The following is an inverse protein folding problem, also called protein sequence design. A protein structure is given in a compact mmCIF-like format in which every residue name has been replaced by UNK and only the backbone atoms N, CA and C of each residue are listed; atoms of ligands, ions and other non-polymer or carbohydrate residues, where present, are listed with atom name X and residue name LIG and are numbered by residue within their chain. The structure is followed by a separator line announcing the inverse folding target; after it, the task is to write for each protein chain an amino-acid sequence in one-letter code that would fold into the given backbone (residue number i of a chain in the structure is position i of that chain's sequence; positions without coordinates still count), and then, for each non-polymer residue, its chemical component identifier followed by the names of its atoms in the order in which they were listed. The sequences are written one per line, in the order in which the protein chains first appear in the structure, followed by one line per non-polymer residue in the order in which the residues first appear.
data_IF_147330066233
#
_entry.id   IF_147330066233
#
_cell.length_a   1.000
_cell.length_b   1.000
_cell.length_c   1.000
_cell.angle_alpha   90.00
_cell.angle_beta   90.00
_cell.angle_gamma   90.00
#
_symmetry.space_group_name_H-M   'P 1'
#
loop_
_entity.id
_entity.type
_entity.pdbx_description
1 polymer ?
#
# COMPACT_ATOMS: atom_id res chain seq x y z
N UNK A 1 -14.13 8.37 17.68
CA UNK A 1 -12.36 9.25 17.90
C UNK A 1 -11.94 8.50 18.76
N UNK A 2 -10.50 7.71 18.03
CA UNK A 2 -9.71 7.41 18.88
C UNK A 2 -7.89 7.74 18.47
N UNK A 3 -7.41 7.90 19.45
CA UNK A 3 -6.09 9.01 19.29
C UNK A 3 -5.30 8.75 18.49
N UNK A 4 -5.15 8.81 16.79
CA UNK A 4 -4.47 8.98 15.92
C UNK A 4 -3.42 10.45 16.58
N UNK A 5 -2.19 10.21 16.79
CA UNK A 5 -1.28 11.75 16.36
C UNK A 5 0.22 11.83 16.98
N UNK A 6 0.05 11.02 18.09
CA UNK A 6 1.12 11.46 19.17
C UNK A 6 1.70 9.72 19.81
N UNK A 7 2.65 9.56 19.49
CA UNK A 7 3.18 8.14 20.50
C UNK A 7 3.94 7.15 19.72
N UNK A 8 4.41 7.21 18.31
CA UNK A 8 5.68 6.16 17.67
C UNK A 8 7.29 5.98 17.70
N UNK A 9 7.57 6.35 18.96
CA UNK A 9 8.82 7.15 19.38
C UNK A 9 9.57 5.78 20.25
N UNK A 10 8.15 5.32 21.02
CA UNK A 10 8.80 4.64 22.19
C UNK A 10 7.21 3.59 21.65
N UNK A 11 7.96 1.73 21.73
CA UNK A 11 6.85 0.95 21.36
C UNK A 11 6.80 -0.06 23.06
N UNK A 12 6.24 -0.45 23.10
CA UNK A 12 6.35 -1.18 24.87
C UNK A 12 5.84 -2.98 24.35
N UNK A 13 6.93 -3.56 23.48
CA UNK A 13 6.41 -5.66 23.35
C UNK A 13 6.46 -6.44 24.27
N UNK A 14 5.61 -7.57 24.15
CA UNK A 14 6.15 -8.73 24.87
C UNK A 14 6.61 -9.80 23.90
N UNK A 15 8.43 -9.89 24.20
CA UNK A 15 8.41 -10.67 23.69
C UNK A 15 8.83 -12.37 24.90
N UNK A 16 7.71 -12.96 24.42
CA UNK A 16 6.38 -13.98 25.58
C UNK A 16 6.75 -13.53 26.76
N UNK A 17 6.97 -13.81 27.64
CA UNK A 17 6.97 -13.13 29.37
C UNK A 17 8.14 -11.94 29.60
N UNK A 18 9.01 -11.55 28.45
CA UNK A 18 10.37 -10.74 28.60
C UNK A 18 9.93 -9.40 27.84
N UNK A 19 9.36 -8.11 28.33
CA UNK A 19 9.27 -6.65 27.87
C UNK A 19 10.23 -6.30 27.31
N UNK A 20 10.10 -6.00 25.60
CA UNK A 20 11.44 -5.24 25.45
C UNK A 20 10.86 -4.03 24.82
N UNK A 21 11.51 -3.04 24.77
CA UNK A 21 11.14 -1.39 24.37
C UNK A 21 11.79 -1.08 23.04
N UNK A 22 11.31 -0.79 22.34
CA UNK A 22 11.79 -0.07 20.98
C UNK A 22 11.56 0.84 20.72
N UNK A 23 12.89 1.28 20.50
CA UNK A 23 13.24 3.29 20.14
C UNK A 23 13.39 3.37 18.65
N UNK A 24 13.06 4.35 18.58
CA UNK A 24 12.95 4.94 17.16
C UNK A 24 14.87 5.27 17.47
N UNK A 25 15.51 5.23 16.02
CA UNK A 25 17.56 5.32 15.87
C UNK A 25 17.28 6.86 16.21
N UNK A 26 16.75 7.65 16.77
CA UNK A 26 17.48 8.82 17.16
C UNK A 26 17.38 9.27 18.34
N UNK A 27 17.15 7.72 19.39
CA UNK A 27 17.44 7.91 20.61
C UNK A 27 18.25 6.76 20.88
N UNK A 28 19.68 6.45 19.44
CA UNK A 28 20.54 5.70 19.80
C UNK A 28 21.37 6.23 21.04
N UNK A 29 22.03 7.55 20.71
CA UNK A 29 22.60 8.29 21.69
C UNK A 29 22.30 7.94 23.11
N UNK A 30 21.37 8.28 23.36
CA UNK A 30 20.60 8.35 24.59
C UNK A 30 20.88 6.76 24.81
N UNK A 31 20.47 5.58 24.51
CA UNK A 31 20.44 4.17 25.00
C UNK A 31 22.03 3.86 25.47
N UNK A 32 22.71 4.07 24.29
CA UNK A 32 24.33 4.12 24.64
C UNK A 32 24.75 4.86 26.03
N UNK A 33 24.38 6.15 25.58
CA UNK A 33 25.32 6.75 27.08
C UNK A 33 24.48 6.42 27.91
N UNK A 34 23.18 6.11 28.38
CA UNK A 34 22.40 5.80 29.39
C UNK A 34 23.16 4.34 30.49
N UNK A 35 22.96 3.60 28.94
CA UNK A 35 24.15 2.15 29.55
C UNK A 35 25.52 1.91 29.99
N UNK A 36 26.48 3.71 28.94
CA UNK A 36 27.75 4.10 29.47
C UNK A 36 27.72 4.75 30.90
N UNK A 37 26.85 5.48 31.29
CA UNK A 37 26.91 5.94 32.85
C UNK A 37 26.16 4.92 33.58
N UNK A 38 25.18 4.08 33.59
CA UNK A 38 24.70 2.74 34.57
C UNK A 38 26.28 2.08 34.81
N UNK A 39 27.23 2.13 33.95
CA UNK A 39 28.18 1.17 34.28
C UNK A 39 29.57 2.01 34.50
N UNK A 40 29.46 3.29 34.86
CA UNK A 40 30.19 4.08 35.34
C UNK A 40 29.99 4.15 36.65
N UNK A 41 28.20 4.38 37.06
CA UNK A 41 27.96 4.59 38.43
C UNK A 41 28.70 3.33 38.69
N UNK A 42 28.13 2.14 38.49
CA UNK A 42 28.80 0.82 38.96
C UNK A 42 30.25 0.66 39.41
N UNK A 43 31.08 1.08 38.43
CA UNK A 43 32.58 0.71 38.55
C UNK A 43 32.64 2.33 39.78
N UNK A 44 32.22 3.46 40.02
CA UNK A 44 32.26 4.62 41.09
C UNK A 44 31.61 3.72 42.33
N UNK A 45 30.37 3.12 42.83
CA UNK A 45 30.01 2.71 43.35
C UNK A 45 30.79 1.52 44.08
N UNK A 46 31.29 0.76 43.40
CA UNK A 46 32.41 -0.23 43.98
C UNK A 46 33.81 0.35 44.52
N UNK A 47 33.99 1.68 44.43
CA UNK A 47 35.23 2.28 45.26
C UNK A 47 34.78 2.70 46.60
N UNK A 48 33.32 2.97 46.37
CA UNK A 48 33.05 3.49 48.08
C UNK A 48 32.67 2.50 49.06
N UNK A 49 33.15 2.71 50.64
CA UNK A 49 32.69 2.19 51.32
C UNK A 49 31.26 2.45 52.00
N UNK A 50 30.40 1.41 51.47
CA UNK A 50 28.80 1.73 51.49
C UNK A 50 28.40 0.31 52.52
N UNK A 51 27.79 0.74 53.74
CA UNK A 51 27.22 -0.70 54.59
C UNK A 51 26.66 -1.72 53.83
N UNK A 52 26.72 -3.32 53.92
CA UNK A 52 26.65 -4.10 53.20
C UNK A 52 24.80 -4.08 52.77
N UNK A 53 23.91 -3.82 53.51
CA UNK A 53 22.38 -3.60 53.27
C UNK A 53 22.24 -2.78 51.94
N UNK A 54 23.21 -0.98 51.78
CA UNK A 54 22.96 -0.28 51.03
C UNK A 54 23.42 -0.73 49.59
N UNK A 55 24.44 -1.01 49.56
CA UNK A 55 25.36 -1.57 48.83
C UNK A 55 24.65 -2.54 47.87
N UNK A 56 23.98 -3.75 48.60
CA UNK A 56 23.38 -5.18 48.14
C UNK A 56 21.96 -4.24 47.20
N UNK A 57 21.49 -3.42 47.51
CA UNK A 57 20.19 -2.93 47.07
C UNK A 57 20.74 -1.78 45.53
N UNK A 58 21.56 -0.97 46.06
CA UNK A 58 22.25 -0.50 44.77
C UNK A 58 22.72 -1.67 43.54
N UNK A 59 23.35 -2.55 43.93
CA UNK A 59 23.42 -3.49 43.04
C UNK A 59 23.06 -3.75 42.60
N UNK A 60 21.15 -4.18 42.81
CA UNK A 60 20.47 -4.96 42.30
C UNK A 60 20.03 -3.52 41.53
N UNK A 61 19.91 -2.55 41.72
CA UNK A 61 19.15 -1.23 40.96
C UNK A 61 19.70 -1.55 39.50
N UNK A 62 21.48 -1.03 40.17
CA UNK A 62 22.25 -1.41 38.73
C UNK A 62 22.28 -2.31 37.60
N UNK A 63 22.17 -3.40 38.12
CA UNK A 63 21.84 -4.24 36.98
C UNK A 63 20.70 -3.99 36.52
N UNK A 64 19.79 -4.02 37.49
CA UNK A 64 18.28 -3.77 36.84
C UNK A 64 18.21 -2.93 35.55
N UNK A 65 18.79 -1.42 35.50
CA UNK A 65 19.13 -0.70 34.68
C UNK A 65 19.61 -0.95 33.32
N UNK A 66 21.43 -1.67 34.05
CA UNK A 66 22.11 -2.32 32.94
C UNK A 66 20.69 -3.26 31.94
N UNK A 67 20.32 -4.57 32.34
CA UNK A 67 19.53 -5.23 31.89
C UNK A 67 18.57 -4.51 31.45
N UNK A 68 18.17 -3.63 31.65
CA UNK A 68 16.89 -2.68 30.89
C UNK A 68 17.62 -2.02 29.70
N UNK A 69 18.46 -1.37 29.75
CA UNK A 69 19.65 -0.92 28.10
C UNK A 69 19.95 -2.03 27.38
N UNK A 70 20.17 -3.23 27.73
CA UNK A 70 20.42 -4.26 27.16
C UNK A 70 18.69 -4.76 25.95
N UNK A 71 18.00 -4.41 26.59
CA UNK A 71 16.69 -4.65 26.10
C UNK A 71 16.30 -3.57 24.88
N UNK A 72 16.83 -2.80 24.80
CA UNK A 72 16.30 -1.52 24.15
C UNK A 72 16.57 -1.86 23.02
N UNK A 73 15.76 -2.18 21.41
CA UNK A 73 15.87 -2.51 20.40
C UNK A 73 15.41 -1.21 19.52
N UNK A 74 16.77 -0.96 18.32
CA UNK A 74 16.17 0.65 18.32
C UNK A 74 15.40 0.00 16.74
N UNK A 75 15.04 1.09 15.96
CA UNK A 75 14.07 0.46 15.10
C UNK A 75 14.56 1.60 14.10
N UNK A 76 14.35 1.44 13.19
CA UNK A 76 14.83 2.04 11.87
C UNK A 76 13.67 1.83 10.63
N UNK A 77 13.56 3.18 10.38
CA UNK A 77 12.30 3.86 9.37
C UNK A 77 12.51 4.12 8.16
N UNK A 78 12.11 3.16 7.18
CA UNK A 78 11.96 3.74 5.85
C UNK A 78 11.17 4.19 4.85
N UNK A 79 11.02 4.62 4.14
CA UNK A 79 9.93 5.23 3.56
C UNK A 79 9.97 4.69 1.84
N UNK A 80 8.73 4.01 1.48
CA UNK A 80 9.04 3.36 -0.34
C UNK A 80 7.61 4.48 -0.35
N UNK A 81 7.97 4.82 -1.80
CA UNK A 81 7.18 5.77 -2.23
C UNK A 81 6.62 4.85 -3.87
N UNK A 82 5.46 4.26 -3.75
CA UNK A 82 5.20 3.71 -4.99
C UNK A 82 4.80 4.70 -6.55
N UNK A 83 5.17 4.37 -7.54
CA UNK A 83 4.86 5.42 -8.27
C UNK A 83 3.46 5.92 -8.56
N UNK A 84 3.32 7.32 -8.64
CA UNK A 84 1.97 8.42 -8.13
C UNK A 84 2.26 8.71 -9.77
N UNK A 85 0.78 8.96 -10.20
CA UNK A 85 0.28 9.69 -11.32
C UNK A 85 1.13 11.35 -11.63
N UNK A 86 1.66 11.61 -12.49
CA UNK A 86 1.96 13.36 -12.51
C UNK A 86 1.18 14.25 -12.16
N UNK A 87 -0.07 13.97 -12.59
CA UNK A 87 -1.19 14.79 -12.65
C UNK A 87 -2.53 13.59 -12.70
N UNK A 88 -3.74 14.19 -11.72
CA UNK A 88 -4.65 13.07 -11.17
C UNK A 88 -5.53 14.16 -11.11
N UNK A 89 -7.13 13.95 -11.78
CA UNK A 89 -8.29 14.19 -12.00
C UNK A 89 -9.20 13.46 -11.71
N UNK A 90 -9.96 12.85 -10.30
CA UNK A 90 -10.69 11.79 -10.44
C UNK A 90 -12.31 11.92 -11.70
N UNK A 91 -12.33 13.40 -11.68
CA UNK A 91 -13.79 13.75 -12.31
C UNK A 91 -13.37 13.38 -13.78
N UNK A 92 -12.66 13.54 -14.38
CA UNK A 92 -12.09 13.30 -15.31
C UNK A 92 -12.48 11.64 -16.02
N UNK A 93 -12.35 11.01 -15.19
CA UNK A 93 -13.03 9.42 -14.59
C UNK A 93 -14.30 9.07 -15.08
N UNK A 94 -14.82 9.32 -16.47
CA UNK A 94 -16.75 9.58 -16.75
C UNK A 94 -17.12 7.97 -16.37
N UNK A 95 -16.32 6.69 -16.79
CA UNK A 95 -17.09 5.37 -16.96
C UNK A 95 -16.02 3.74 -16.92
N UNK A 96 -16.42 2.84 -17.16
CA UNK A 96 -15.66 1.85 -17.51
C UNK A 96 -16.98 1.18 -18.50
N UNK A 97 -16.25 0.70 -19.42
CA UNK A 97 -16.16 0.33 -20.81
C UNK A 97 -15.84 -1.80 -20.73
N UNK A 98 -16.66 -2.00 -21.07
CA UNK A 98 -16.79 -3.62 -20.57
C UNK A 98 -16.77 -4.75 -22.23
N UNK A 99 -16.01 -4.84 -22.69
CA UNK A 99 -15.85 -6.31 -24.38
C UNK A 99 -15.36 -7.56 -24.19
N UNK A 100 -15.70 -8.69 -24.48
CA UNK A 100 -15.56 -9.84 -24.65
C UNK A 100 -15.19 -9.84 -25.90
N UNK A 101 -14.16 -10.73 -26.39
CA UNK A 101 -13.37 -11.22 -27.63
C UNK A 101 -12.54 -12.36 -27.21
N UNK A 102 -12.74 -12.38 -28.50
CA UNK A 102 -11.48 -14.45 -28.03
C UNK A 102 -11.52 -15.22 -27.24
N UNK A 103 -12.42 -14.84 -26.46
CA UNK A 103 -12.12 -16.15 -24.62
C UNK A 103 -11.65 -15.01 -23.54
N UNK A 104 -11.31 -13.53 -23.74
CA UNK A 104 -11.31 -12.70 -22.99
C UNK A 104 -11.53 -11.36 -22.68
N UNK A 105 -11.69 -10.95 -21.42
CA UNK A 105 -12.17 -9.54 -21.15
C UNK A 105 -11.54 -8.59 -21.72
N UNK A 106 -11.89 -7.36 -22.31
CA UNK A 106 -11.40 -6.01 -22.08
C UNK A 106 -12.31 -5.22 -21.26
N UNK A 107 -11.07 -4.83 -20.37
CA UNK A 107 -11.69 -3.51 -19.51
C UNK A 107 -11.40 -2.01 -19.95
N UNK A 108 -11.87 -0.96 -20.45
CA UNK A 108 -11.69 0.40 -20.81
C UNK A 108 -12.02 1.17 -19.51
N UNK A 109 -11.24 2.33 -19.50
CA UNK A 109 -11.39 3.35 -18.45
C UNK A 109 -11.64 4.25 -19.49
N UNK A 110 -12.82 4.68 -19.30
CA UNK A 110 -13.00 6.06 -19.68
C UNK A 110 -13.62 7.77 -19.31
N UNK A 111 -12.21 8.53 -19.94
CA UNK A 111 -11.98 9.73 -19.61
C UNK A 111 -12.95 10.44 -20.68
N UNK A 112 -13.16 12.04 -19.97
CA UNK A 112 -13.04 13.00 -21.14
C UNK A 112 -11.66 13.83 -21.32
N UNK A 113 -10.56 13.83 -20.39
CA UNK A 113 -9.34 14.21 -20.73
C UNK A 113 -8.34 13.29 -21.20
N UNK A 114 -7.61 13.30 -22.38
CA UNK A 114 -6.77 12.28 -23.00
C UNK A 114 -5.32 12.49 -22.42
N UNK A 115 -4.98 13.58 -21.74
CA UNK A 115 -3.72 13.32 -21.08
C UNK A 115 -4.20 13.15 -19.83
N UNK A 116 -5.30 12.87 -19.04
CA UNK A 116 -5.72 12.09 -17.79
C UNK A 116 -5.53 10.78 -18.09
N UNK A 117 -5.87 10.11 -19.29
CA UNK A 117 -6.31 8.75 -20.05
C UNK A 117 -4.93 8.29 -19.87
N UNK A 118 -4.33 8.85 -20.43
CA UNK A 118 -2.58 8.38 -20.89
C UNK A 118 -1.70 8.63 -19.51
N UNK A 119 -2.00 9.45 -18.63
CA UNK A 119 -1.33 9.57 -17.18
C UNK A 119 -1.20 8.16 -16.05
N UNK A 120 -2.76 7.87 -16.60
CA UNK A 120 -3.86 6.86 -15.80
C UNK A 120 -2.79 5.73 -16.09
N UNK A 121 -2.69 5.19 -17.45
CA UNK A 121 -2.42 3.88 -17.77
C UNK A 121 -0.73 3.77 -17.68
N UNK A 122 0.09 4.86 -18.07
CA UNK A 122 1.30 5.24 -17.75
C UNK A 122 1.82 4.82 -16.42
N UNK A 123 1.18 5.03 -15.40
CA UNK A 123 0.90 5.28 -13.65
C UNK A 123 1.12 3.77 -13.65
N UNK A 124 0.05 3.02 -14.09
CA UNK A 124 -1.04 1.48 -13.92
C UNK A 124 0.56 0.78 -14.31
N UNK A 125 0.98 1.11 -15.84
CA UNK A 125 2.35 0.18 -16.55
C UNK A 125 3.57 0.39 -15.35
N UNK A 126 4.02 1.17 -14.64
CA UNK A 126 4.90 1.86 -13.87
C UNK A 126 4.68 1.20 -12.63
N UNK A 127 3.43 0.60 -12.22
CA UNK A 127 3.49 -0.37 -11.18
C UNK A 127 3.90 -2.12 -11.79
N UNK A 128 3.87 -2.14 -12.77
CA UNK A 128 3.98 -3.31 -13.49
C UNK A 128 5.57 -3.35 -14.54
N UNK A 129 5.89 -2.56 -13.64
CA UNK A 129 7.71 -2.46 -14.61
C UNK A 129 7.55 -1.85 -16.11
N UNK A 130 6.92 -1.22 -16.22
CA UNK A 130 6.20 -1.20 -18.26
C UNK A 130 6.25 -2.42 -18.78
N UNK A 131 5.94 -3.55 -18.24
CA UNK A 131 5.38 -4.56 -19.04
C UNK A 131 3.73 -4.73 -19.27
N UNK A 132 3.86 -5.11 -20.65
CA UNK A 132 2.32 -5.27 -20.98
C UNK A 132 1.59 -6.36 -20.21
N UNK A 133 2.45 -7.40 -19.59
CA UNK A 133 1.83 -8.34 -18.79
C UNK A 133 1.88 -8.49 -17.10
N UNK A 134 0.65 -8.87 -16.54
CA UNK A 134 0.91 -8.81 -14.99
C UNK A 134 0.99 -9.99 -15.11
N UNK A 135 2.35 -10.18 -14.36
CA UNK A 135 2.50 -12.18 -14.48
C UNK A 135 2.06 -12.19 -12.92
N UNK A 136 2.58 -11.17 -12.19
CA UNK A 136 2.82 -11.70 -10.53
C UNK A 136 2.20 -10.73 -10.25
N UNK A 137 0.99 -10.23 -10.19
CA UNK A 137 -0.25 -9.22 -9.99
C UNK A 137 0.47 -8.03 -9.26
N UNK A 138 1.09 -7.93 -9.69
CA UNK A 138 1.89 -6.02 -9.31
C UNK A 138 0.80 -5.17 -9.53
N UNK A 139 -0.48 -5.32 -10.39
CA UNK A 139 -0.96 -4.49 -10.30
C UNK A 139 -2.63 -5.44 -9.78
N UNK A 140 -3.17 -4.25 -8.95
CA UNK A 140 -4.63 -4.69 -7.98
C UNK A 140 -5.70 -3.84 -8.96
N UNK A 141 -6.66 -4.60 -9.42
CA UNK A 141 -7.44 -4.03 -9.79
C UNK A 141 -8.92 -4.90 -9.00
N UNK A 142 -10.19 -3.84 -8.24
CA UNK A 142 -11.38 -4.48 -7.93
C UNK A 142 -12.85 -3.59 -8.28
N UNK A 143 -13.74 -4.36 -7.97
CA UNK A 143 -14.86 -3.54 -7.94
C UNK A 143 -15.88 -4.15 -6.97
N UNK A 144 -15.81 -3.22 -6.44
CA UNK A 144 -16.71 -3.29 -4.79
C UNK A 144 -18.31 -2.94 -5.37
N UNK A 145 -19.08 -4.08 -5.52
CA UNK A 145 -20.76 -3.40 -5.40
C UNK A 145 -21.48 -2.69 -4.01
N UNK A 146 -21.59 -1.80 -4.37
CA UNK A 146 -22.29 -0.69 -2.52
C UNK A 146 -23.81 -1.32 -2.81
N UNK A 147 -24.29 -1.02 -1.00
CA UNK A 147 -25.38 -1.19 -1.15
C UNK A 147 -26.45 -0.68 -1.33
N UNK A 148 -26.02 0.59 -1.88
CA UNK A 148 -27.47 1.69 -2.44
C UNK A 148 -27.45 1.42 -4.48
N UNK A 149 -26.79 0.04 -4.75
CA UNK A 149 -27.25 -0.55 -6.10
C UNK A 149 -26.14 0.13 -6.88
N UNK A 150 -25.07 1.33 -6.50
CA UNK A 150 -23.82 1.69 -7.16
C UNK A 150 -22.40 -0.08 -7.50
N UNK A 151 -21.68 0.62 -8.05
CA UNK A 151 -20.58 -0.01 -7.17
C UNK A 151 -19.20 0.58 -7.62
N UNK A 152 -18.36 0.49 -6.88
CA UNK A 152 -16.80 1.34 -6.97
C UNK A 152 -15.47 0.66 -7.87
N UNK A 153 -14.96 1.37 -8.52
CA UNK A 153 -13.69 0.37 -9.12
C UNK A 153 -13.00 0.92 -8.38
N UNK A 154 -11.58 0.26 -8.11
CA UNK A 154 -10.33 0.13 -7.66
C UNK A 154 -9.31 0.23 -8.34
N UNK A 155 -8.52 0.83 -8.40
CA UNK A 155 -6.99 0.26 -9.41
C UNK A 155 -5.71 0.75 -8.29
N UNK A 156 -5.08 -0.20 -8.07
CA UNK A 156 -3.82 0.35 -7.09
C UNK A 156 -2.58 -0.84 -6.68
N UNK A 157 -1.46 -0.73 -6.85
CA UNK A 157 -0.43 -1.45 -6.87
C UNK A 157 -0.53 -2.31 -6.03
N UNK A 158 -0.35 -3.50 -5.65
CA UNK A 158 0.28 -4.51 -4.92
C UNK A 158 0.86 -4.47 -4.26
N UNK A 159 0.88 -4.69 -3.06
CA UNK A 159 1.55 -4.66 -1.29
C UNK A 159 2.56 -5.57 -1.43
N UNK A 160 2.54 -6.83 -2.82
CA UNK A 160 3.75 -7.96 -2.51
C UNK A 160 4.86 -7.63 -3.76
N UNK A 161 4.81 -6.89 -4.45
CA UNK A 161 5.38 -6.08 -5.58
C UNK A 161 6.82 -6.55 -5.19
N UNK A 162 8.22 -6.83 -5.83
CA UNK A 162 9.48 -7.39 -5.66
C UNK A 162 10.02 -5.54 -5.72
N UNK A 163 9.90 -4.65 -6.21
CA UNK A 163 10.31 -3.93 -5.07
C UNK A 163 9.89 -3.03 -4.30
N UNK A 164 8.86 -3.26 -3.53
CA UNK A 164 8.54 -2.96 -1.90
C UNK A 164 9.61 -4.27 -1.24
N UNK A 165 9.78 -5.26 -1.68
CA UNK A 165 10.85 -6.39 -0.92
C UNK A 165 12.06 -6.31 -0.88
N UNK A 166 12.56 -5.65 -2.16
CA UNK A 166 13.78 -5.50 -2.38
C UNK A 166 14.44 -4.39 -1.72
N UNK A 167 13.64 -2.85 -1.70
CA UNK A 167 14.01 -1.93 -0.74
C UNK A 167 13.89 -1.61 0.56
N UNK A 168 13.05 -3.35 1.39
CA UNK A 168 13.13 -3.41 2.53
C UNK A 168 14.87 -4.39 2.95
N UNK A 169 15.39 -5.14 1.67
CA UNK A 169 16.10 -5.71 2.01
C UNK A 169 17.61 -4.82 2.33
N UNK A 170 17.59 -4.00 0.82
CA UNK A 170 18.70 -3.32 0.96
C UNK A 170 19.15 -2.12 2.22
N UNK A 171 17.90 -1.73 2.69
CA UNK A 171 18.43 -1.05 4.50
C UNK A 171 18.29 -1.89 5.40
N UNK A 172 18.25 -3.36 5.39
CA UNK A 172 18.38 -4.47 6.07
C UNK A 172 19.81 -4.88 5.21
N UNK A 173 20.28 -5.26 4.49
CA UNK A 173 21.77 -4.96 4.16
C UNK A 173 22.48 -3.82 4.83
N UNK A 174 22.03 -2.91 4.56
CA UNK A 174 22.97 -1.68 5.02
C UNK A 174 23.21 -1.52 6.64
N UNK A 175 22.33 -2.08 7.13
CA UNK A 175 21.77 -2.35 8.68
C UNK A 175 22.91 -3.26 9.01
N UNK A 176 23.19 -4.34 8.36
CA UNK A 176 24.22 -5.24 8.82
C UNK A 176 25.64 -5.02 8.38
N UNK A 177 25.78 -4.30 7.32
CA UNK A 177 27.33 -3.31 7.35
C UNK A 177 27.94 -2.68 8.03
N UNK A 178 26.76 -1.96 8.90
CA UNK A 178 27.31 -1.24 9.67
C UNK A 178 26.95 -1.59 11.26
N UNK A 179 26.99 -2.69 11.14
CA UNK A 179 26.80 -4.11 12.20
C UNK A 179 25.16 -3.03 13.09
N UNK A 180 24.38 -2.65 12.72
CA UNK A 180 23.17 -2.13 13.55
C UNK A 180 22.10 -3.11 12.82
N UNK A 181 22.56 -4.40 13.62
CA UNK A 181 21.01 -4.91 13.57
C UNK A 181 19.72 -4.72 14.39
N UNK A 182 18.99 -4.19 13.51
CA UNK A 182 18.13 -3.15 14.20
C UNK A 182 16.02 -3.97 13.60
N UNK A 183 15.55 -3.29 14.06
CA UNK A 183 14.44 -3.71 13.67
C UNK A 183 13.99 -2.72 12.78
N UNK A 184 13.87 -3.31 11.60
CA UNK A 184 13.40 -2.34 10.43
C UNK A 184 11.96 -1.71 10.17
N UNK A 185 11.09 -0.84 10.02
CA UNK A 185 10.07 -0.38 9.82
C UNK A 185 10.02 0.03 8.09
N UNK A 186 9.21 -0.32 7.19
CA UNK A 186 8.80 0.37 5.72
C UNK A 186 7.49 0.98 5.46
N UNK A 187 7.76 1.84 6.25
CA UNK A 187 6.15 2.94 5.74
C UNK A 187 6.00 2.82 3.95
N UNK A 188 5.48 2.53 3.98
CA UNK A 188 4.37 2.33 2.39
C UNK A 188 3.39 3.50 1.87
N UNK A 189 4.13 4.30 1.04
CA UNK A 189 3.26 5.12 0.35
C UNK A 189 2.43 4.76 -1.26
N UNK A 190 1.42 4.63 -1.46
CA UNK A 190 0.83 4.17 -2.49
C UNK A 190 -0.67 4.77 -2.81
N UNK A 191 -0.88 5.62 -4.25
CA UNK A 191 -1.71 5.93 -4.93
C UNK A 191 -3.31 4.95 -5.29
N UNK A 192 -4.22 5.19 -4.57
CA UNK A 192 -5.43 4.41 -4.98
C UNK A 192 -6.15 5.25 -5.87
N UNK A 193 -6.57 4.76 -7.09
CA UNK A 193 -7.05 5.47 -8.59
C UNK A 193 -8.83 4.63 -8.08
N UNK A 194 -9.65 5.55 -7.21
CA UNK A 194 -11.25 4.81 -7.28
C UNK A 194 -12.07 5.76 -7.60
N UNK A 195 -13.32 5.04 -8.38
CA UNK A 195 -14.12 6.16 -8.90
C UNK A 195 -15.72 5.22 -8.68
N UNK A 196 -16.47 5.83 -8.27
CA UNK A 196 -18.06 5.12 -7.75
C UNK A 196 -19.00 5.14 -9.32
N UNK A 197 -19.42 4.55 -9.53
CA UNK A 197 -20.48 4.28 -10.69
C UNK A 197 -21.48 3.98 -10.47
N UNK A 198 -22.85 4.38 -11.40
CA UNK A 198 -24.24 3.86 -11.72
C UNK A 198 -24.34 2.19 -11.78
N UNK A 199 -24.93 1.55 -11.62
CA UNK A 199 -25.21 0.01 -11.80
C UNK A 199 -26.64 -0.21 -11.88
N UNK A 200 -27.38 0.50 -12.82
CA UNK A 200 -28.72 0.48 -13.17
C UNK A 200 -29.05 -0.98 -13.80
N UNK A 201 -30.06 -1.60 -14.52
CA UNK A 201 -30.83 -2.84 -14.08
C UNK A 201 -30.21 -2.66 -15.68
N UNK A 202 -29.32 -3.47 -16.27
CA UNK A 202 -28.98 -4.27 -17.91
C UNK A 202 -27.70 -3.31 -17.99
N UNK A 203 -27.12 -2.42 -17.03
CA UNK A 203 -25.43 -1.86 -17.24
C UNK A 203 -24.69 -3.14 -18.05
N UNK A 204 -23.68 -2.69 -18.76
CA UNK A 204 -22.36 -3.84 -18.74
C UNK A 204 -21.53 -3.90 -17.95
N UNK A 205 -21.36 -3.90 -16.40
CA UNK A 205 -20.67 -4.01 -15.78
C UNK A 205 -21.30 -5.48 -14.91
N UNK A 206 -22.99 -5.28 -15.23
CA UNK A 206 -23.46 -6.74 -14.47
C UNK A 206 -23.09 -7.81 -15.72
N UNK A 207 -23.29 -7.27 -16.91
CA UNK A 207 -23.33 -8.47 -17.91
C UNK A 207 -21.94 -9.36 -17.91
N UNK A 208 -20.46 -8.36 -17.44
CA UNK A 208 -18.65 -8.57 -17.31
C UNK A 208 -18.88 -9.29 -16.30
N UNK A 209 -20.03 -9.31 -14.93
CA UNK A 209 -19.62 -9.94 -13.38
C UNK A 209 -20.10 -10.98 -13.63
N UNK A 210 -21.54 -11.44 -14.51
CA UNK A 210 -22.23 -12.66 -14.60
C UNK A 210 -21.39 -13.73 -15.26
N UNK A 211 -20.22 -12.84 -16.21
CA UNK A 211 -19.43 -14.35 -17.10
C UNK A 211 -18.33 -14.18 -16.78
N UNK A 212 -17.55 -13.35 -15.77
CA UNK A 212 -15.98 -13.16 -15.74
C UNK A 212 -15.80 -14.02 -14.53
N UNK A 213 -15.25 -15.35 -15.09
CA UNK A 213 -14.60 -16.53 -13.74
C UNK A 213 -13.05 -16.32 -13.31
N UNK A 214 -12.50 -15.31 -13.31
CA UNK A 214 -11.57 -15.03 -12.89
C UNK A 214 -10.00 -15.02 -13.56
N UNK A 215 -10.18 -14.79 -15.07
CA UNK A 215 -9.15 -15.15 -15.83
C UNK A 215 -8.24 -13.80 -16.03
N UNK A 216 -7.65 -13.73 -16.67
CA UNK A 216 -6.77 -12.33 -17.45
C UNK A 216 -7.50 -11.45 -17.99
N UNK A 217 -7.51 -10.19 -18.08
CA UNK A 217 -8.74 -9.13 -18.52
C UNK A 217 -7.20 -7.94 -19.02
N UNK A 218 -7.41 -7.57 -19.92
CA UNK A 218 -7.09 -6.53 -20.62
C UNK A 218 -7.72 -5.38 -20.52
N UNK A 219 -6.87 -4.52 -19.71
CA UNK A 219 -7.28 -2.91 -19.30
C UNK A 219 -6.55 -2.15 -20.46
N UNK A 220 -7.34 -1.36 -20.87
CA UNK A 220 -6.75 0.02 -21.17
C UNK A 220 -7.88 1.04 -21.21
N UNK A 221 -7.09 2.48 -21.57
CA UNK A 221 -7.96 3.91 -21.74
C UNK A 221 -8.29 4.12 -22.43
N UNK A 222 -9.59 4.98 -22.84
CA UNK A 222 -10.41 5.24 -23.50
C UNK A 222 -10.65 7.22 -23.55
N UNK A 223 -11.00 7.45 -24.58
CA UNK A 223 -11.48 9.43 -24.40
C UNK A 223 -12.59 9.42 -25.10
N UNK A 224 -13.83 9.84 -24.51
CA UNK A 224 -14.97 9.86 -25.37
C UNK A 224 -15.39 10.80 -26.29
N UNK A 225 -13.81 11.09 -27.40
CA UNK A 225 -13.76 11.39 -28.45
C UNK A 225 -13.78 10.40 -29.35
N UNK A 226 -13.12 9.69 -29.17
CA UNK A 226 -12.65 8.31 -29.86
C UNK A 226 -14.06 7.44 -30.03
N UNK A 227 -14.55 7.40 -29.17
CA UNK A 227 -16.01 6.39 -28.71
C UNK A 227 -16.62 7.42 -29.81
N UNK A 228 -17.00 8.57 -30.20
CA UNK A 228 -18.26 9.11 -30.72
C UNK A 228 -17.47 8.75 -32.35
N UNK A 229 -15.96 8.88 -32.46
CA UNK A 229 -15.33 8.43 -33.72
C UNK A 229 -15.84 6.86 -34.30
N UNK A 230 -15.58 6.43 -33.45
CA UNK A 230 -16.61 4.47 -33.87
C UNK A 230 -17.58 4.54 -34.03
N UNK A 231 -18.31 5.76 -33.18
CA UNK A 231 -19.95 5.25 -33.23
C UNK A 231 -21.16 5.61 -34.30
N UNK A 232 -19.97 5.99 -36.01
CA UNK A 232 -21.14 6.46 -36.32
C UNK A 232 -20.92 5.04 -37.76
N UNK A 233 -21.16 4.01 -37.64
CA UNK A 233 -21.40 2.77 -38.01
C UNK A 233 -21.97 1.25 -37.34
N UNK A 234 -22.68 0.60 -37.86
CA UNK A 234 -22.78 -0.91 -37.49
C UNK A 234 -22.01 -1.49 -36.68
N UNK A 235 -21.37 -1.66 -35.54
CA UNK A 235 -20.46 -2.11 -34.92
C UNK A 235 -20.93 -4.01 -34.55
N UNK A 236 -20.78 -4.38 -36.38
CA UNK A 236 -20.35 -6.14 -36.42
C UNK A 236 -19.38 -6.05 -35.85
N UNK A 237 -18.77 -6.76 -34.66
CA UNK A 237 -17.19 -6.99 -34.34
C UNK A 237 -16.33 -6.42 -33.67
N UNK A 238 -15.01 -6.20 -33.73
CA UNK A 238 -14.46 -5.69 -32.60
C UNK A 238 -14.13 -4.60 -33.61
N UNK A 239 -13.56 -3.21 -33.14
CA UNK A 239 -12.40 -2.92 -34.15
C UNK A 239 -11.26 -3.58 -33.98
N UNK A 240 -10.75 -4.08 -35.30
CA UNK A 240 -9.53 -5.26 -35.12
C UNK A 240 -8.39 -4.80 -34.15
N UNK A 241 -8.62 -3.44 -33.43
CA UNK A 241 -7.48 -3.23 -32.50
C UNK A 241 -8.17 -2.11 -31.48
N UNK A 242 -8.18 -2.76 -29.87
CA UNK A 242 -8.62 -2.41 -28.33
C UNK A 242 -8.09 -1.12 -28.91
N UNK A 243 -8.20 -0.20 -29.77
CA UNK A 243 -7.09 0.90 -29.81
C UNK A 243 -7.33 1.84 -28.10
N UNK A 244 -7.38 2.04 -27.63
CA UNK A 244 -6.71 3.22 -26.71
C UNK A 244 -6.42 4.15 -26.83
N UNK A 245 -5.74 5.22 -25.46
CA UNK A 245 -5.11 6.57 -25.94
C UNK A 245 -3.83 5.54 -27.56
N UNK A 246 -3.92 6.58 -28.20
CA UNK A 246 -3.01 6.63 -29.16
C UNK A 246 -2.02 6.47 -28.09
N UNK A 247 -0.77 5.79 -28.42
CA UNK A 247 0.74 5.85 -27.92
C UNK A 247 1.05 4.36 -26.74
N UNK A 248 0.37 3.84 -25.83
CA UNK A 248 0.54 2.96 -24.65
C UNK A 248 -0.45 1.82 -25.15
N UNK A 249 0.16 0.76 -25.34
CA UNK A 249 -0.07 -0.73 -25.30
C UNK A 249 -1.01 -0.96 -24.16
N UNK A 250 -2.13 -2.22 -24.18
CA UNK A 250 -2.64 -2.05 -23.37
C UNK A 250 -2.22 -3.67 -22.41
N UNK A 251 -2.56 -3.30 -21.19
CA UNK A 251 -2.22 -4.04 -20.39
C UNK A 251 -3.02 -5.95 -19.69
N UNK A 252 -2.35 -6.74 -19.85
CA UNK A 252 -3.16 -7.96 -19.48
C UNK A 252 -3.07 -7.87 -17.82
N UNK A 253 -3.43 -7.55 -17.11
CA UNK A 253 -3.89 -7.83 -15.66
C UNK A 253 -4.29 -8.98 -15.48
N UNK A 254 -3.65 -9.89 -14.22
CA UNK A 254 -3.30 -11.35 -13.41
C UNK A 254 -4.94 -11.69 -13.49
N UNK A 255 -5.81 -10.73 -12.89
CA UNK A 255 -7.11 -11.11 -12.61
C UNK A 255 -7.49 -9.63 -12.38
N UNK A 256 -9.25 -9.84 -11.86
CA UNK A 256 -10.13 -8.98 -11.35
C UNK A 256 -10.91 -9.07 -10.23
N UNK A 257 -10.81 -8.74 -9.01
CA UNK A 257 -11.47 -9.54 -8.14
C UNK A 257 -13.42 -8.13 -8.04
N UNK A 258 -13.91 -8.91 -8.09
CA UNK A 258 -15.43 -8.90 -8.12
C UNK A 258 -15.84 -8.84 -6.21
N UNK A 259 -16.58 -7.91 -5.73
CA UNK A 259 -16.67 -8.56 -4.06
C UNK A 259 -18.41 -7.44 -3.42
N UNK A 260 -19.19 -7.86 -2.76
CA UNK A 260 -19.85 -7.29 -2.22
C UNK A 260 -19.66 -6.67 -1.03
N UNK A 261 -20.18 -4.96 -0.93
CA UNK A 261 -19.05 -4.22 0.49
C UNK A 261 -19.73 -4.69 1.33
N UNK A 262 -20.08 -6.00 1.54
CA UNK A 262 -20.93 -6.97 2.76
C UNK A 262 -19.90 -7.54 3.22
N UNK A 263 -18.90 -8.04 2.24
CA UNK A 263 -17.75 -9.30 2.21
C UNK A 263 -16.26 -8.70 2.15
N UNK A 264 -15.95 -7.29 2.14
CA UNK A 264 -14.92 -6.64 2.28
C UNK A 264 -13.58 -7.08 3.88
N UNK A 265 -12.80 -7.24 3.74
CA UNK A 265 -12.31 -7.84 5.25
C UNK A 265 -11.52 -6.89 5.64
N UNK A 266 -11.63 -6.54 7.15
CA UNK A 266 -11.72 -5.14 7.38
C UNK A 266 -9.94 -4.71 7.18
N UNK A 267 -9.06 -5.20 6.91
CA UNK A 267 -7.80 -4.91 6.27
C UNK A 267 -7.65 -4.65 4.56
N UNK A 268 -8.56 -5.29 4.55
CA UNK A 268 -8.73 -4.39 2.38
C UNK A 268 -8.42 -3.32 2.24
N UNK A 269 -7.83 -2.94 1.41
CA UNK A 269 -7.43 -1.74 0.76
C UNK A 269 -8.73 -0.42 0.43
N UNK A 270 -9.72 -1.52 0.19
CA UNK A 270 -11.23 -0.91 -0.18
C UNK A 270 -12.12 -0.94 0.82
N UNK A 271 -12.16 -1.70 2.06
CA UNK A 271 -12.59 -1.37 2.90
C UNK A 271 -12.11 -0.06 3.62
N UNK A 272 -10.84 0.04 3.84
CA UNK A 272 -10.14 1.02 4.75
C UNK A 272 -10.46 2.32 3.94
N UNK A 273 -10.79 2.35 2.61
CA UNK A 273 -10.72 3.67 1.74
C UNK A 273 -12.71 4.10 1.96
N UNK A 274 -13.35 3.11 1.70
CA UNK A 274 -14.76 3.01 1.81
C UNK A 274 -15.27 3.64 3.05
N UNK A 275 -14.09 3.13 4.64
CA UNK A 275 -15.53 3.77 5.68
C UNK A 275 -14.39 4.70 6.05
N UNK A 276 -13.10 5.31 6.35
CA UNK A 276 -12.21 6.03 6.58
C UNK A 276 -11.86 7.39 6.03
N UNK A 277 -11.58 7.51 4.34
CA UNK A 277 -11.29 8.18 3.30
C UNK A 277 -12.41 8.51 3.04
N UNK A 278 -13.78 8.04 2.18
CA UNK A 278 -14.60 8.59 1.32
C UNK A 278 -15.16 9.73 2.47
N UNK A 279 -15.45 9.31 3.41
CA UNK A 279 -16.40 10.13 4.47
C UNK A 279 -15.82 11.21 4.97
N UNK A 280 -14.57 11.43 4.93
CA UNK A 280 -13.27 12.10 5.25
C UNK A 280 -13.61 13.50 3.68
N UNK A 281 -13.89 12.80 2.42
CA UNK A 281 -13.62 13.78 1.18
C UNK A 281 -15.57 14.46 0.82
N UNK A 282 -16.34 14.01 1.44
CA UNK A 282 -17.69 14.35 1.35
C UNK A 282 -18.10 15.30 2.20
N UNK A 283 -17.16 15.94 3.28
CA UNK A 283 -17.67 17.02 4.38
C UNK A 283 -16.28 17.98 4.16
#
# INVERSE_FOLDING_TARGET
MRRAGLKRHIRFELDGWKPKVVLDERYESFAVWGSRTVTALGILTSLLLIPPPISVVLAVALASLDLFFERISLMVQSMFVQPLPETWDSDAWQGNLYQYDRGMWGIGLLFDDKEIARVALETIRAWNYDEDVDRDGNIKMSFVELNDGGYMTYIYPSDERESLKEAAKEVERKQIEEGKIREHYQNRFQVIMAQDFDNPLGSHFRRFKDHYEGDRVMLNTFTTERLVDRGSGPMDGLPDEFGGVESIDPISLKEVRIAQESDLEHNSVEYQHLKYVMPLLEN
#
